data_IF_472901858236
#
_entry.id   IF_472901858236
#
_cell.length_a   1.000
_cell.length_b   1.000
_cell.length_c   1.000
_cell.angle_alpha   90.00
_cell.angle_beta   90.00
_cell.angle_gamma   90.00
#
_symmetry.space_group_name_H-M   'P 1'
#
loop_
_entity.id
_entity.type
_entity.pdbx_description
1 polymer ?
#
# COMPACT_ATOMS: atom_id res chain seq x y z
N UNK A 1 29.35 14.80 4.92
CA UNK A 1 28.12 14.68 5.52
C UNK A 1 27.03 13.84 4.38
N UNK A 2 26.40 12.86 4.64
CA UNK A 2 25.65 11.62 4.42
C UNK A 2 24.28 12.76 4.30
N UNK A 3 23.61 13.12 2.79
CA UNK A 3 22.28 13.30 2.75
C UNK A 3 21.19 12.28 2.63
N UNK A 4 20.39 11.97 3.71
CA UNK A 4 19.60 10.83 3.36
C UNK A 4 18.39 11.63 2.37
N UNK A 5 17.69 10.46 2.07
CA UNK A 5 16.77 10.99 1.29
C UNK A 5 15.32 11.51 1.74
N UNK A 6 14.69 12.42 1.76
CA UNK A 6 13.49 12.38 2.62
C UNK A 6 12.37 11.26 2.56
N UNK A 7 11.50 10.92 3.44
CA UNK A 7 11.03 9.67 4.10
C UNK A 7 9.94 9.73 2.64
N UNK A 8 8.72 9.50 2.04
CA UNK A 8 7.71 9.58 1.55
C UNK A 8 6.91 9.43 2.77
N UNK A 9 5.84 10.11 2.56
CA UNK A 9 4.37 10.25 3.07
C UNK A 9 3.72 9.07 2.88
N UNK A 10 3.54 8.25 4.18
CA UNK A 10 2.44 7.21 4.11
C UNK A 10 1.31 7.39 4.84
N UNK A 11 -0.10 7.08 4.11
CA UNK A 11 -1.58 7.02 4.78
C UNK A 11 -1.89 5.95 5.29
N UNK A 12 -2.05 5.48 6.27
CA UNK A 12 -3.00 4.36 6.93
C UNK A 12 -4.83 4.70 6.48
N UNK A 13 -5.42 4.11 5.38
CA UNK A 13 -6.25 4.20 5.15
C UNK A 13 -7.46 3.60 6.58
N UNK A 14 -8.43 4.10 6.51
CA UNK A 14 -9.21 3.24 7.41
C UNK A 14 -9.62 1.94 7.12
N UNK A 15 -9.55 1.42 5.89
CA UNK A 15 -9.99 -0.09 5.37
C UNK A 15 -8.80 -0.45 5.57
N UNK A 16 -7.75 -0.06 5.51
CA UNK A 16 -5.98 -0.47 6.08
C UNK A 16 -6.21 -1.02 7.74
N UNK A 17 -6.19 0.02 8.30
CA UNK A 17 -6.18 0.00 9.58
C UNK A 17 -7.34 -1.25 10.36
N UNK A 18 -8.84 -1.47 9.54
CA UNK A 18 -9.16 -2.71 10.20
C UNK A 18 -8.86 -3.80 9.34
N UNK A 19 -8.69 -4.34 8.28
CA UNK A 19 -7.76 -5.28 8.09
C UNK A 19 -6.40 -5.70 8.27
N UNK A 20 -6.02 -4.72 8.80
CA UNK A 20 -4.74 -5.17 9.84
C UNK A 20 -5.71 -5.50 11.32
N UNK A 21 -6.23 -4.78 11.79
CA UNK A 21 -6.91 -5.32 12.77
C UNK A 21 -7.46 -6.92 12.94
N UNK A 22 -8.07 -7.20 11.92
CA UNK A 22 -8.89 -8.35 11.55
C UNK A 22 -7.92 -9.63 11.26
N UNK A 23 -6.56 -9.00 10.56
CA UNK A 23 -5.84 -10.36 10.79
C UNK A 23 -4.37 -10.25 11.51
N UNK A 24 -5.14 -9.66 12.71
CA UNK A 24 -4.40 -9.52 13.71
C UNK A 24 -2.44 -9.35 14.04
N UNK A 25 -2.37 -8.04 12.92
CA UNK A 25 -1.06 -7.09 13.05
C UNK A 25 -1.35 -6.21 14.36
N UNK A 26 0.06 -6.41 14.76
CA UNK A 26 0.50 -5.76 15.89
C UNK A 26 0.51 -4.24 15.98
N UNK A 27 0.64 -3.13 16.55
CA UNK A 27 1.27 -1.97 15.97
C UNK A 27 2.32 -1.79 15.56
N UNK A 28 3.49 -2.76 15.78
CA UNK A 28 4.86 -2.80 15.78
C UNK A 28 4.89 -3.59 14.14
N UNK A 29 4.27 -4.40 13.99
CA UNK A 29 4.04 -4.57 12.54
C UNK A 29 3.61 -3.49 11.44
N UNK A 30 2.84 -3.03 11.99
CA UNK A 30 1.70 -1.50 11.29
C UNK A 30 3.19 -0.69 11.16
N UNK A 31 3.82 -0.81 12.21
CA UNK A 31 4.69 0.78 12.06
C UNK A 31 5.79 0.07 11.06
N UNK A 32 6.30 -1.13 11.20
CA UNK A 32 7.29 -1.85 9.93
C UNK A 32 6.42 -1.39 8.66
N UNK A 33 5.67 -1.65 8.16
CA UNK A 33 5.09 -1.52 7.00
C UNK A 33 5.04 0.13 6.66
N UNK A 34 4.89 0.64 7.03
CA UNK A 34 4.54 1.96 7.26
C UNK A 34 6.29 2.85 7.06
N UNK A 35 7.14 1.99 8.08
CA UNK A 35 8.36 2.21 7.03
C UNK A 35 8.90 2.06 6.41
N UNK A 36 8.76 0.77 5.90
CA UNK A 36 8.86 0.27 4.37
C UNK A 36 8.48 0.83 3.42
N UNK A 37 7.20 1.63 3.56
CA UNK A 37 6.97 2.13 2.34
C UNK A 37 7.13 3.80 2.05
N UNK A 38 7.30 4.37 3.48
CA UNK A 38 8.36 5.67 3.64
C UNK A 38 9.72 5.81 3.01
N UNK A 39 10.09 4.80 3.29
CA UNK A 39 11.69 4.40 2.50
C UNK A 39 11.31 4.26 0.98
N UNK A 40 10.63 3.77 0.66
CA UNK A 40 10.43 2.23 -0.38
C UNK A 40 8.79 2.66 -1.14
N UNK A 41 8.63 3.84 -1.30
CA UNK A 41 7.08 4.50 -1.63
C UNK A 41 6.40 3.45 -2.38
N UNK A 42 7.62 2.55 -4.00
CA UNK A 42 6.84 2.03 -4.78
C UNK A 42 7.34 0.42 -4.22
N UNK A 43 6.98 -0.32 -3.39
CA UNK A 43 7.05 -1.08 -2.88
C UNK A 43 6.31 -2.26 -3.04
N UNK A 44 6.92 -3.57 -3.52
CA UNK A 44 5.97 -4.66 -4.00
C UNK A 44 5.68 -4.48 -5.18
N UNK A 45 4.87 -5.69 -6.27
CA UNK A 45 5.12 -5.99 -7.50
C UNK A 45 3.42 -5.02 -8.02
N UNK A 46 3.61 -4.23 -9.02
CA UNK A 46 2.10 -3.79 -9.84
C UNK A 46 1.65 -4.39 -9.88
N UNK A 47 0.04 -4.48 -9.73
CA UNK A 47 -1.10 -4.80 -9.96
C UNK A 47 -1.24 -3.95 -11.61
N UNK A 48 -1.26 -5.56 -12.55
CA UNK A 48 -1.10 -5.21 -13.88
C UNK A 48 -2.61 -4.65 -14.10
N UNK A 49 -2.57 -3.39 -14.56
CA UNK A 49 -3.88 -2.69 -15.31
C UNK A 49 -4.90 -2.10 -14.43
N UNK A 50 -3.99 -1.82 -13.30
CA UNK A 50 -4.91 -1.20 -12.14
C UNK A 50 -4.37 0.51 -11.89
N UNK A 51 -3.76 0.62 -12.55
CA UNK A 51 -3.21 2.41 -12.35
C UNK A 51 -2.63 2.30 -11.59
N UNK A 52 -1.65 1.75 -10.65
CA UNK A 52 -1.18 2.46 -9.76
C UNK A 52 -0.88 1.30 -8.51
N UNK A 53 -1.88 0.15 -8.35
CA UNK A 53 -1.91 -0.49 -7.24
C UNK A 53 -0.63 -1.35 -7.39
N UNK A 54 -0.46 -1.73 -5.65
CA UNK A 54 1.41 -2.75 -5.65
C UNK A 54 0.29 -3.64 -4.68
N UNK A 55 0.99 -4.62 -4.80
CA UNK A 55 0.93 -5.97 -3.70
C UNK A 55 2.47 -6.23 -3.00
N UNK A 56 2.75 -5.78 -2.18
CA UNK A 56 3.88 -6.10 -1.01
C UNK A 56 4.11 -6.96 0.42
N UNK A 57 5.08 -8.11 0.37
CA UNK A 57 4.91 -8.94 1.25
C UNK A 57 5.90 -8.07 2.72
N UNK A 58 4.98 -7.70 3.65
CA UNK A 58 5.77 -7.64 4.75
C UNK A 58 5.63 -8.62 6.28
N UNK A 59 7.21 -8.30 6.26
CA UNK A 59 6.95 -10.17 7.45
C UNK A 59 6.32 -9.87 8.49
N UNK A 60 5.28 -11.08 9.07
CA UNK A 60 4.78 -10.97 10.04
C UNK A 60 5.99 -11.37 11.45
N UNK A 61 4.78 -11.75 12.59
CA UNK A 61 5.45 -11.70 13.84
C UNK A 61 6.33 -13.35 14.01
N UNK A 62 7.68 -12.68 13.98
CA UNK A 62 8.49 -13.76 13.90
C UNK A 62 8.47 -15.54 13.26
N UNK A 63 7.66 -15.03 11.89
CA UNK A 63 7.64 -15.91 11.10
C UNK A 63 8.50 -15.76 10.26
N UNK A 64 9.17 -14.92 9.78
CA UNK A 64 9.95 -14.76 8.64
C UNK A 64 9.03 -14.12 7.17
N UNK A 65 9.00 -14.26 6.01
CA UNK A 65 8.09 -14.37 4.67
C UNK A 65 7.17 -14.99 4.64
N UNK A 66 7.20 -16.11 5.29
CA UNK A 66 6.62 -17.07 4.78
C UNK A 66 4.90 -16.80 5.73
N UNK A 67 5.54 -15.82 7.01
CA UNK A 67 4.31 -15.60 7.57
C UNK A 67 3.87 -14.56 7.55
N UNK A 68 4.03 -13.61 6.64
CA UNK A 68 3.75 -12.00 6.30
C UNK A 68 1.98 -12.38 5.90
N UNK A 69 2.02 -11.35 6.19
CA UNK A 69 1.13 -10.56 5.37
C UNK A 69 1.46 -9.77 3.78
N UNK A 70 0.19 -9.48 3.41
CA UNK A 70 0.70 -8.87 1.83
C UNK A 70 -0.33 -7.28 2.06
N UNK A 71 0.78 -6.61 2.13
CA UNK A 71 0.02 -5.11 1.91
C UNK A 71 -0.11 -4.70 0.47
N UNK A 72 -1.94 -4.37 0.32
CA UNK A 72 -2.14 -2.96 -1.05
C UNK A 72 -2.22 -1.91 -1.12
N UNK A 73 -0.98 -1.78 -1.86
CA UNK A 73 -0.80 -0.05 -1.68
C UNK A 73 -1.01 0.86 -2.66
N UNK A 74 -1.31 1.98 -2.93
CA UNK A 74 -1.18 2.73 -4.03
C UNK A 74 -0.55 3.61 -3.93
N UNK A 75 0.85 3.84 -4.90
CA UNK A 75 1.48 5.18 -5.97
C UNK A 75 1.33 5.06 -6.52
N UNK A 76 1.41 6.71 -6.81
CA UNK A 76 1.31 7.42 -8.36
C UNK A 76 2.21 8.24 -8.70
N UNK A 77 2.79 9.01 -7.73
CA UNK A 77 3.98 9.79 -8.04
C UNK A 77 5.19 9.89 -6.56
N UNK A 78 5.76 11.08 -7.16
CA UNK A 78 6.83 11.61 -5.49
C UNK A 78 6.18 12.40 -5.14
N UNK A 79 5.08 12.96 -5.42
CA UNK A 79 4.05 14.55 -4.65
C UNK A 79 2.82 13.82 -4.01
N UNK A 80 2.78 12.63 -4.44
CA UNK A 80 1.17 11.96 -3.69
C UNK A 80 1.98 10.60 -2.67
N UNK A 81 0.94 10.86 -1.30
CA UNK A 81 1.73 10.30 0.15
C UNK A 81 1.06 8.41 -1.38
N UNK A 82 1.72 7.80 -0.29
CA UNK A 82 1.64 6.17 -0.34
C UNK A 82 0.45 6.27 0.40
N UNK A 83 -0.78 5.52 -0.23
CA UNK A 83 -1.77 5.11 0.69
C UNK A 83 -1.92 3.81 0.46
N UNK A 84 -1.86 3.36 2.23
CA UNK A 84 -2.03 1.59 2.37
C UNK A 84 -3.26 1.44 2.53
N UNK A 85 -3.49 0.36 1.96
CA UNK A 85 -5.59 0.41 1.15
C UNK A 85 -5.98 -1.25 1.92
N UNK A 86 -5.44 -1.82 1.51
CA UNK A 86 -5.70 -3.02 2.45
C UNK A 86 -4.73 -4.30 3.08
N UNK A 87 -5.15 -5.10 4.40
CA UNK A 87 -3.94 -6.36 4.04
C UNK A 87 -4.65 -7.48 3.51
N UNK A 88 -3.89 -8.69 3.12
CA UNK A 88 -4.35 -9.87 2.87
C UNK A 88 -3.67 -10.88 4.02
N UNK A 89 -4.40 -11.47 4.61
CA UNK A 89 -3.58 -12.72 5.45
C UNK A 89 -3.15 -13.66 4.64
N UNK A 90 -2.53 -14.51 5.02
CA UNK A 90 -1.72 -15.76 4.75
C UNK A 90 -2.94 -16.44 4.73
N UNK A 91 -2.61 -17.36 3.28
CA UNK A 91 -4.18 -18.10 3.13
C UNK A 91 -5.12 -17.58 1.88
N UNK A 92 -5.45 -15.77 2.38
CA UNK A 92 -6.07 -15.30 1.12
C UNK A 92 -5.17 -15.28 -0.01
N UNK A 93 -6.25 -15.30 -1.41
CA UNK A 93 -5.52 -15.46 -2.94
C UNK A 93 -4.80 -14.39 -3.38
N UNK A 94 -3.97 -14.97 -3.92
CA UNK A 94 -2.71 -13.76 -4.45
C UNK A 94 -3.16 -13.58 -5.46
N UNK A 95 -4.16 -13.71 -6.42
CA UNK A 95 -4.50 -12.70 -7.44
C UNK A 95 -6.02 -11.97 -7.37
N UNK A 96 -5.48 -11.18 -8.11
CA UNK A 96 -7.17 -10.50 -8.17
C UNK A 96 -8.20 -10.66 -9.39
N UNK A 97 -9.49 -10.80 -9.35
CA UNK A 97 -10.02 -10.79 -10.28
C UNK A 97 -10.04 -9.51 -11.27
N UNK A 98 -10.24 -9.77 -12.66
CA UNK A 98 -10.56 -8.24 -13.80
C UNK A 98 -11.45 -7.57 -13.11
N UNK A 99 -12.59 -7.80 -12.55
CA UNK A 99 -13.48 -6.93 -12.06
C UNK A 99 -13.07 -6.11 -10.62
N UNK A 100 -11.84 -6.81 -9.89
CA UNK A 100 -11.05 -6.06 -8.90
C UNK A 100 -10.25 -4.80 -9.09
N UNK A 101 -9.75 -5.46 -10.31
CA UNK A 101 -8.40 -4.59 -11.14
C UNK A 101 -9.16 -3.76 -11.59
N UNK A 102 -10.49 -3.52 -11.94
CA UNK A 102 -11.07 -2.56 -12.62
C UNK A 102 -11.55 -1.14 -11.58
N UNK A 103 -12.14 -2.16 -10.85
CA UNK A 103 -11.91 -0.86 -9.22
C UNK A 103 -11.19 -0.21 -8.78
N UNK A 104 -10.10 -1.08 -8.80
CA UNK A 104 -8.40 -0.57 -8.58
C UNK A 104 -8.52 0.79 -9.22
N UNK A 105 -9.11 0.39 -10.71
CA UNK A 105 -8.54 1.39 -11.65
C UNK A 105 -9.26 2.90 -11.79
N UNK A 106 -10.15 2.39 -11.20
CA UNK A 106 -11.00 3.53 -11.00
C UNK A 106 -11.05 4.55 -9.79
N UNK A 107 -10.40 3.91 -8.50
CA UNK A 107 -9.78 4.54 -7.70
C UNK A 107 -9.02 5.25 -7.73
N UNK A 108 -7.93 4.44 -8.95
CA UNK A 108 -6.49 5.06 -8.80
C UNK A 108 -7.18 6.52 -10.20
N UNK A 109 -7.83 6.48 -10.63
CA UNK A 109 -8.00 7.67 -11.64
C UNK A 109 -8.66 8.59 -10.90
N UNK A 110 -9.70 8.27 -9.64
CA UNK A 110 -10.53 9.23 -8.87
C UNK A 110 -9.78 10.06 -8.11
N UNK A 111 -8.36 9.39 -7.87
CA UNK A 111 -7.18 10.41 -6.74
C UNK A 111 -6.27 10.95 -7.47
N UNK A 112 -5.99 10.99 -9.01
CA UNK A 112 -5.48 11.43 -9.68
C UNK A 112 -5.95 12.76 -10.50
N UNK A 113 -7.04 12.59 -10.30
CA UNK A 113 -8.37 13.75 -10.61
C UNK A 113 -8.30 14.42 -9.66
N UNK A 114 -8.54 13.97 -8.37
CA UNK A 114 -8.55 15.35 -7.57
C UNK A 114 -7.34 15.81 -7.07
N UNK A 115 -5.88 14.99 -7.29
CA UNK A 115 -5.06 15.78 -6.85
C UNK A 115 -4.53 17.00 -8.27
N UNK A 116 -5.14 16.92 -9.35
CA UNK A 116 -5.06 17.52 -10.39
C UNK A 116 -5.95 18.96 -10.33
N UNK A 117 -7.45 18.56 -9.85
CA UNK A 117 -7.71 19.78 -9.23
C UNK A 117 -7.31 20.63 -8.65
N UNK A 118 -6.81 19.89 -7.27
CA UNK A 118 -6.28 20.63 -6.40
C UNK A 118 -5.13 21.37 -6.75
N UNK A 119 -3.83 21.45 -7.47
CA UNK A 119 -3.03 21.90 -7.74
C UNK A 119 -3.51 22.79 -8.78
N UNK A 120 -4.53 22.92 -9.35
CA UNK A 120 -5.13 23.91 -10.56
C UNK A 120 -5.89 25.42 -9.55
N UNK A 121 -5.69 25.63 -8.59
CA UNK A 121 -6.24 25.87 -7.70
C UNK A 121 -5.37 27.27 -7.89
#
# INVERSE_FOLDING_TARGET
MLMSKPLHTVVETPDYVADAKRAGTTEAERQRSVDTYAKTPDYGDEIQGSGGFRKGRVAGRGKGRSGGYRVVSIYLDETTPVFLVAVLSKGDRENFTDAEVAEFKKVATAIKSARRRSKQR
#
